data_IF_683745204819
#
_entry.id   IF_683745204819
#
_cell.length_a   1.000
_cell.length_b   1.000
_cell.length_c   1.000
_cell.angle_alpha   90.00
_cell.angle_beta   90.00
_cell.angle_gamma   90.00
#
_symmetry.space_group_name_H-M   'P 1'
#
loop_
_entity.id
_entity.type
_entity.pdbx_description
1 polymer ?
#
# COMPACT_ATOMS: atom_id res chain seq x y z
N UNK A 1 10.32 0.13 15.52
CA UNK A 1 9.77 -0.58 14.33
C UNK A 1 8.14 -1.10 13.93
N UNK A 2 7.69 -1.46 15.16
CA UNK A 2 6.21 -2.14 15.30
C UNK A 2 5.63 -1.17 14.59
N UNK A 3 5.70 0.16 14.95
CA UNK A 3 4.53 1.60 14.99
C UNK A 3 5.03 2.11 13.03
N UNK A 4 6.48 1.36 12.52
CA UNK A 4 6.48 1.66 11.16
C UNK A 4 5.46 0.90 10.23
N UNK A 5 5.53 -0.55 10.78
CA UNK A 5 5.03 -1.68 10.09
C UNK A 5 3.24 -1.23 10.22
N UNK A 6 2.60 -1.28 11.40
CA UNK A 6 1.67 -1.12 11.33
C UNK A 6 1.47 0.06 10.67
N UNK A 7 2.00 1.63 10.15
CA UNK A 7 1.67 2.80 9.89
C UNK A 7 1.66 2.10 7.90
N UNK A 8 2.34 1.58 7.75
CA UNK A 8 2.77 0.98 6.11
C UNK A 8 1.80 -0.10 5.65
N UNK A 9 0.95 -1.00 7.23
CA UNK A 9 0.00 -1.84 6.36
C UNK A 9 -1.23 -1.37 6.59
N UNK A 10 -1.62 0.03 7.52
CA UNK A 10 -2.85 0.76 6.69
C UNK A 10 -2.99 1.56 5.95
N UNK A 11 -1.59 1.93 5.45
CA UNK A 11 -1.63 2.87 4.38
C UNK A 11 -2.27 1.86 3.27
N UNK A 12 -1.12 0.63 3.30
CA UNK A 12 -1.53 -0.41 2.01
C UNK A 12 -3.04 -0.94 1.71
N UNK A 13 -3.42 -1.15 3.08
CA UNK A 13 -5.01 -1.62 3.28
C UNK A 13 -5.99 -0.85 2.59
N UNK A 14 -5.74 1.03 3.23
CA UNK A 14 -6.45 1.60 2.46
C UNK A 14 -6.54 2.00 0.98
N UNK A 15 -5.43 1.86 0.22
CA UNK A 15 -4.84 1.58 -1.08
C UNK A 15 -5.44 0.49 -1.33
N UNK A 16 -5.48 -1.01 -0.89
CA UNK A 16 -6.00 -1.64 -1.30
C UNK A 16 -7.47 -1.67 -1.83
N UNK A 17 -8.24 -1.38 -0.65
CA UNK A 17 -9.82 -1.00 -1.02
C UNK A 17 -9.98 0.27 -1.71
N UNK A 18 -9.76 1.47 -1.98
CA UNK A 18 -10.05 2.14 -2.78
C UNK A 18 -9.17 1.98 -4.00
N UNK A 19 -8.75 1.09 -4.62
CA UNK A 19 -8.13 0.67 -5.91
C UNK A 19 -8.88 -0.63 -6.14
N UNK A 20 -9.19 -1.59 -5.50
CA UNK A 20 -10.73 -2.46 -5.79
C UNK A 20 -11.78 -1.96 -6.16
N UNK A 21 -11.96 -0.81 -5.22
CA UNK A 21 -13.46 0.07 -5.04
C UNK A 21 -13.32 0.89 -6.45
N UNK A 22 -12.56 1.26 -7.18
CA UNK A 22 -12.11 1.60 -8.32
C UNK A 22 -12.43 0.39 -9.50
N UNK A 23 -11.98 -0.44 -10.13
CA UNK A 23 -12.11 -1.08 -10.48
C UNK A 23 -13.47 -1.56 -10.61
N UNK A 24 -14.14 -1.98 -9.17
CA UNK A 24 -15.69 -2.41 -9.36
C UNK A 24 -16.10 -1.42 -10.23
N UNK A 25 -15.96 -0.09 -9.55
CA UNK A 25 -17.04 1.47 -10.66
C UNK A 25 -16.30 1.18 -11.98
N UNK A 26 -15.65 1.26 -12.47
CA UNK A 26 -15.42 0.96 -13.71
C UNK A 26 -15.06 -0.36 -14.31
N UNK A 27 -15.57 -1.54 -13.82
CA UNK A 27 -15.68 -2.79 -14.15
C UNK A 27 -14.72 -3.47 -15.15
N UNK A 28 -13.42 -3.17 -13.90
CA UNK A 28 -12.17 -3.79 -14.73
C UNK A 28 -12.25 -5.13 -14.58
N UNK A 29 -12.43 -5.85 -15.28
CA UNK A 29 -12.25 -7.77 -14.59
C UNK A 29 -10.94 -7.90 -14.71
N UNK A 30 -9.84 -7.96 -14.95
CA UNK A 30 -8.09 -8.25 -14.91
C UNK A 30 -7.73 -7.66 -13.70
N UNK A 31 -8.19 -6.16 -13.14
CA UNK A 31 -8.01 -5.38 -11.84
C UNK A 31 -7.84 -6.52 -11.06
N UNK A 32 -8.04 -7.14 -10.61
CA UNK A 32 -7.39 -7.70 -8.97
C UNK A 32 -6.71 -8.37 -8.70
N UNK A 33 -6.20 -8.86 -10.10
CA UNK A 33 -4.36 -9.38 -9.86
C UNK A 33 -3.40 -8.40 -9.70
N UNK A 34 -3.64 -7.67 -10.49
CA UNK A 34 -3.21 -6.33 -10.74
C UNK A 34 -3.02 -5.09 -9.43
N UNK A 35 -4.08 -5.25 -9.10
CA UNK A 35 -4.36 -4.58 -7.42
C UNK A 35 -3.32 -5.28 -6.43
N UNK A 36 -3.57 -6.24 -6.29
CA UNK A 36 -2.75 -7.22 -5.38
C UNK A 36 -1.37 -6.80 -5.72
N UNK A 37 -0.51 -6.92 -6.70
CA UNK A 37 0.72 -6.95 -6.72
C UNK A 37 0.99 -5.19 -6.94
N UNK A 38 0.23 -4.38 -7.10
CA UNK A 38 0.46 -2.55 -6.80
C UNK A 38 -0.01 -2.50 -5.60
N UNK A 39 -0.61 -3.01 -5.07
CA UNK A 39 -0.67 -3.07 -3.05
C UNK A 39 0.65 -3.39 -2.65
N UNK A 40 1.12 -4.72 -3.32
CA UNK A 40 2.20 -4.99 -2.40
C UNK A 40 3.46 -4.28 -2.66
N UNK A 41 3.87 -4.15 -4.13
CA UNK A 41 4.85 -2.67 -4.29
C UNK A 41 4.18 -1.26 -3.48
N UNK A 42 3.58 -1.19 -3.63
CA UNK A 42 2.99 0.21 -2.39
C UNK A 42 3.08 -0.23 -0.98
N UNK A 43 3.52 -1.23 -0.55
CA UNK A 43 3.69 -1.51 0.80
C UNK A 43 5.16 -1.48 0.98
N UNK A 44 5.79 -1.74 -0.23
CA UNK A 44 7.29 -1.93 0.08
C UNK A 44 7.95 -0.70 -0.14
N UNK A 45 7.09 -0.04 -0.66
CA UNK A 45 7.22 1.71 -0.97
C UNK A 45 7.62 2.36 0.22
N UNK A 46 6.28 2.16 0.53
CA UNK A 46 5.73 3.32 1.94
C UNK A 46 6.39 2.40 3.48
N UNK A 47 6.60 1.09 3.14
CA UNK A 47 7.59 0.50 4.52
C UNK A 47 9.39 1.53 4.46
N UNK A 48 9.69 1.17 3.34
CA UNK A 48 10.95 1.58 3.28
C UNK A 48 11.06 3.38 3.36
N UNK A 49 10.27 4.50 3.05
CA UNK A 49 10.15 5.75 2.82
C UNK A 49 10.19 5.71 4.34
N UNK A 50 9.57 4.83 5.17
CA UNK A 50 9.09 5.17 6.42
C UNK A 50 10.27 5.03 7.39
N UNK A 51 10.99 4.23 6.94
CA UNK A 51 12.51 3.34 7.08
C UNK A 51 13.73 4.80 6.96
N UNK A 52 13.67 5.42 5.62
CA UNK A 52 14.51 5.91 5.33
C UNK A 52 14.24 7.52 6.29
N UNK A 53 12.70 8.23 6.71
CA UNK A 53 12.44 8.63 7.77
C UNK A 53 12.75 9.14 9.06
N UNK A 54 12.75 7.50 9.54
CA UNK A 54 12.91 7.39 10.56
C UNK A 54 14.53 7.39 10.89
N UNK A 55 15.46 7.06 9.82
CA UNK A 55 16.63 7.20 10.39
C UNK A 55 17.25 8.79 9.82
N UNK A 56 16.80 9.33 9.59
CA UNK A 56 17.21 10.80 10.03
C UNK A 56 16.67 11.29 10.58
N UNK A 57 15.94 11.03 11.63
CA UNK A 57 15.70 11.69 12.96
C UNK A 57 16.67 11.30 14.03
N UNK A 58 17.27 10.43 13.51
CA UNK A 58 18.62 10.00 14.63
C UNK A 58 19.89 10.43 14.04
#
# INVERSE_FOLDING_TARGET
MKQRLLTALIATFVYFVIANLGNLVFSVTEGIVSTLWESLFFFLFVFLLLGYRNNRKK
#
